data_IF_954412105797
#
_entry.id   IF_954412105797
#
_cell.length_a   1.000
_cell.length_b   1.000
_cell.length_c   1.000
_cell.angle_alpha   90.00
_cell.angle_beta   90.00
_cell.angle_gamma   90.00
#
_symmetry.space_group_name_H-M   'P 1'
#
loop_
_entity.id
_entity.type
_entity.pdbx_description
1 polymer ?
#
# COMPACT_ATOMS: atom_id res chain seq x y z
N UNK A 1 -10.52 -5.06 3.23
CA UNK A 1 -10.80 -4.49 2.07
C UNK A 1 -8.96 -3.97 1.94
N UNK A 2 -8.48 -4.70 1.02
CA UNK A 2 -7.37 -4.61 0.41
C UNK A 2 -6.86 -3.52 -0.23
N UNK A 3 -5.40 -2.86 0.69
CA UNK A 3 -5.44 -1.55 -0.01
C UNK A 3 -4.46 -1.82 -0.98
N UNK A 4 -5.28 -1.19 -2.71
CA UNK A 4 -4.64 -1.50 -3.59
C UNK A 4 -3.72 -0.31 -4.02
N UNK A 5 -2.10 -0.49 -4.71
CA UNK A 5 -1.59 0.29 -5.27
C UNK A 5 -1.39 0.11 -6.54
N UNK A 6 -1.12 1.58 -7.20
CA UNK A 6 -0.41 1.65 -8.57
C UNK A 6 1.21 0.74 -8.14
N UNK A 7 1.63 0.36 -9.64
CA UNK A 7 3.42 0.07 -9.43
C UNK A 7 4.36 1.49 -9.29
N UNK A 8 4.11 3.08 -9.60
CA UNK A 8 4.56 4.03 -8.94
C UNK A 8 4.08 4.30 -7.20
N UNK A 9 3.31 3.89 -7.17
CA UNK A 9 2.80 3.72 -5.66
C UNK A 9 3.74 2.94 -4.69
N UNK A 10 3.58 1.78 -5.43
CA UNK A 10 4.50 0.63 -4.42
C UNK A 10 6.00 0.77 -4.44
N UNK A 11 6.26 1.57 -5.96
CA UNK A 11 7.93 1.58 -5.85
C UNK A 11 8.18 2.64 -4.77
N UNK A 12 7.57 4.07 -4.87
CA UNK A 12 7.52 5.01 -3.82
C UNK A 12 7.61 4.45 -2.33
N UNK A 13 6.40 3.83 -2.01
CA UNK A 13 6.42 3.52 -0.52
C UNK A 13 7.85 2.41 -0.39
N UNK A 14 8.23 1.48 -1.14
CA UNK A 14 9.20 0.24 -1.29
C UNK A 14 10.40 1.58 -0.73
N UNK A 15 10.62 2.49 -1.44
CA UNK A 15 12.18 2.78 -1.67
C UNK A 15 11.99 4.60 0.26
N UNK A 16 10.79 4.70 0.36
CA UNK A 16 10.36 5.69 1.81
C UNK A 16 11.28 4.18 3.00
N UNK A 17 10.56 3.23 2.76
CA UNK A 17 10.19 1.89 4.07
C UNK A 17 11.98 1.96 3.95
N UNK A 18 12.75 1.61 2.94
CA UNK A 18 14.63 1.37 2.97
C UNK A 18 14.76 2.82 3.60
N UNK A 19 14.73 4.01 3.19
CA UNK A 19 14.91 5.53 3.51
C UNK A 19 15.19 5.45 4.92
N UNK A 20 13.79 4.68 5.35
CA UNK A 20 13.43 5.04 6.85
C UNK A 20 14.16 4.16 7.66
N UNK A 21 15.40 2.72 7.14
CA UNK A 21 15.56 2.06 7.81
C UNK A 21 14.85 0.52 8.21
N UNK A 22 13.33 1.07 8.05
CA UNK A 22 12.58 -0.39 8.41
C UNK A 22 12.15 -1.52 7.28
N UNK A 23 12.84 -1.55 6.55
CA UNK A 23 12.97 -2.47 4.95
C UNK A 23 12.52 -3.87 5.80
N UNK A 24 13.80 -4.92 6.61
CA UNK A 24 13.43 -5.88 7.29
C UNK A 24 12.23 -5.86 8.12
N UNK A 25 12.46 -4.95 9.07
CA UNK A 25 10.92 -5.30 9.87
C UNK A 25 9.48 -5.12 9.14
N UNK A 26 9.46 -4.59 8.34
CA UNK A 26 8.16 -4.48 7.38
C UNK A 26 8.32 -5.64 6.63
N UNK A 27 8.81 -6.14 5.80
CA UNK A 27 8.95 -7.70 5.01
C UNK A 27 8.38 -8.22 6.04
N UNK A 28 9.78 -8.56 7.09
CA UNK A 28 9.00 -9.71 8.47
C UNK A 28 7.72 -9.29 8.73
N UNK A 29 7.20 -8.44 8.84
CA UNK A 29 6.27 -8.09 9.27
C UNK A 29 4.46 -8.87 8.29
N UNK A 30 4.69 -8.58 7.13
CA UNK A 30 4.35 -8.75 5.82
C UNK A 30 4.50 -9.95 5.21
N UNK A 31 5.29 -11.10 5.55
CA UNK A 31 5.54 -12.19 5.35
C UNK A 31 4.70 -13.03 7.02
N UNK A 32 4.32 -12.67 7.73
CA UNK A 32 3.48 -13.20 9.33
C UNK A 32 1.90 -13.68 8.50
N UNK A 33 1.60 -14.45 9.51
CA UNK A 33 0.26 -14.84 9.67
C UNK A 33 -0.51 -14.28 10.28
N UNK A 34 -0.07 -13.24 11.14
CA UNK A 34 -0.79 -12.70 12.12
C UNK A 34 -1.51 -11.03 11.30
N UNK A 35 -2.88 -11.33 11.44
CA UNK A 35 -3.72 -9.78 11.11
C UNK A 35 -3.51 -9.29 11.38
N UNK A 36 -2.95 -8.12 10.65
CA UNK A 36 -2.53 -6.67 10.78
C UNK A 36 -1.89 -6.02 9.81
N UNK A 37 -2.17 -4.77 10.02
CA UNK A 37 -0.96 -3.56 9.12
C UNK A 37 0.43 -4.34 9.45
N UNK A 38 1.27 -4.48 8.33
CA UNK A 38 2.39 -4.79 8.36
C UNK A 38 3.41 -3.30 8.75
N UNK A 39 2.88 -2.48 8.70
CA UNK A 39 3.39 -1.10 8.71
C UNK A 39 3.44 -0.31 10.22
N UNK A 40 2.73 -1.07 11.25
CA UNK A 40 2.28 -0.89 12.69
C UNK A 40 3.78 -0.99 13.24
N UNK A 41 4.34 -0.42 14.30
CA UNK A 41 4.79 -1.33 15.67
C UNK A 41 4.23 -2.12 16.32
N UNK A 42 5.18 -2.03 17.50
CA UNK A 42 4.83 -3.20 18.47
C UNK A 42 3.49 -2.89 19.61
N UNK A 43 3.14 -1.38 19.94
CA UNK A 43 2.68 -0.64 20.22
C UNK A 43 1.01 0.22 19.33
N UNK A 44 0.91 -0.68 18.09
CA UNK A 44 0.29 -0.52 17.02
C UNK A 44 0.00 1.22 16.24
N UNK A 45 1.11 1.87 16.78
CA UNK A 45 1.15 3.19 15.85
C UNK A 45 1.85 2.30 14.50
N UNK A 46 1.35 3.52 13.37
CA UNK A 46 2.13 3.58 12.22
C UNK A 46 2.88 4.04 11.95
N UNK A 47 4.54 3.45 11.20
CA UNK A 47 5.61 3.69 11.58
C UNK A 47 5.93 4.65 10.53
N UNK A 48 4.89 4.67 9.15
CA UNK A 48 5.16 5.14 8.01
C UNK A 48 3.92 6.64 8.21
N UNK A 49 3.43 6.54 9.50
CA UNK A 49 1.99 8.01 9.07
C UNK A 49 2.40 8.93 8.40
N UNK A 50 3.50 9.37 8.14
CA UNK A 50 3.57 10.81 7.54
C UNK A 50 3.71 10.92 6.05
N UNK A 51 4.66 9.28 5.50
CA UNK A 51 4.53 9.16 4.26
C UNK A 51 3.14 7.99 3.83
N UNK A 52 2.39 8.31 4.06
CA UNK A 52 0.75 7.30 4.49
C UNK A 52 0.60 7.50 2.70
N UNK A 53 0.52 6.75 1.69
CA UNK A 53 -0.45 6.86 0.38
C UNK A 53 -1.82 7.33 0.76
N UNK A 54 -2.45 8.03 -0.28
CA UNK A 54 -3.40 8.71 -0.23
C UNK A 54 -4.40 8.10 0.00
N UNK A 55 -4.44 6.36 -0.14
CA UNK A 55 -5.54 5.93 0.10
C UNK A 55 -5.53 5.49 1.60
N UNK A 56 -4.65 5.16 2.39
CA UNK A 56 -3.88 5.02 3.92
C UNK A 56 -4.40 6.62 4.50
N UNK A 57 -4.18 7.51 3.95
CA UNK A 57 -5.24 8.54 4.46
C UNK A 57 -6.54 8.75 4.67
N UNK A 58 -7.19 8.19 3.83
CA UNK A 58 -8.63 8.00 4.01
C UNK A 58 -9.16 7.20 5.29
N UNK A 59 -8.58 6.18 6.00
CA UNK A 59 -8.46 5.45 6.59
C UNK A 59 -7.92 6.14 8.24
N UNK A 60 -8.93 6.86 8.09
CA UNK A 60 -9.30 7.45 10.07
C UNK A 60 -10.38 7.51 10.56
N UNK A 61 -10.34 8.27 11.89
CA UNK A 61 -11.57 8.45 12.36
C UNK A 61 -10.83 9.51 13.42
N UNK A 62 -11.82 10.29 13.35
CA UNK A 62 -12.06 11.53 14.75
C UNK A 62 -12.29 10.91 15.89
N UNK A 63 -13.12 9.75 16.43
CA UNK A 63 -12.64 9.33 17.53
C UNK A 63 -11.62 7.85 17.49
N UNK A 64 -11.07 8.27 18.63
CA UNK A 64 -9.84 7.39 18.75
C UNK A 64 -10.30 6.30 19.26
N UNK A 65 -11.33 5.50 19.55
CA UNK A 65 -12.03 4.42 19.79
C UNK A 65 -12.65 3.48 18.71
N UNK A 66 -13.32 4.56 18.28
CA UNK A 66 -13.95 3.82 16.47
C UNK A 66 -12.70 3.40 15.97
N UNK A 67 -11.07 3.61 15.84
CA UNK A 67 -9.84 3.99 15.27
C UNK A 67 -9.20 2.72 16.03
N UNK A 68 -9.50 2.20 17.16
CA UNK A 68 -8.51 1.05 17.62
C UNK A 68 -9.73 -0.55 17.66
N UNK A 69 -10.65 0.18 17.74
CA UNK A 69 -11.97 -0.86 17.45
C UNK A 69 -10.98 -1.55 15.35
N UNK A 70 -11.02 -0.76 14.60
CA UNK A 70 -11.03 -1.19 13.49
C UNK A 70 -9.30 -1.54 13.54
N UNK A 71 -8.53 -1.54 14.17
CA UNK A 71 -6.93 -2.13 13.94
C UNK A 71 -7.67 -3.45 15.22
N UNK A 72 -6.57 -4.69 14.62
CA UNK A 72 -7.02 -5.60 14.69
C UNK A 72 -7.16 -7.40 14.03
N UNK A 73 -6.91 -8.32 15.00
CA UNK A 73 -7.48 -9.61 14.17
C UNK A 73 -9.03 -10.04 13.59
N UNK A 74 -9.98 -8.69 14.75
CA UNK A 74 -10.98 -8.72 14.23
C UNK A 74 -11.51 -7.55 13.63
N UNK A 75 -10.51 -6.92 12.82
CA UNK A 75 -10.80 -5.21 12.29
C UNK A 75 -11.87 -5.19 10.79
N UNK A 76 -13.46 -5.67 11.20
CA UNK A 76 -13.96 -5.82 10.19
C UNK A 76 -14.42 -4.35 9.42
N UNK A 77 -14.17 -3.12 10.11
CA UNK A 77 -14.66 -1.94 9.40
C UNK A 77 -13.40 -0.82 10.12
N UNK A 78 -12.15 -0.57 9.65
CA UNK A 78 -11.67 0.85 9.48
C UNK A 78 -12.60 2.01 9.31
N UNK A 79 -13.07 3.16 10.35
CA UNK A 79 -13.55 4.05 9.30
C UNK A 79 -12.61 4.57 8.65
N UNK A 80 -13.62 5.09 7.38
CA UNK A 80 -13.61 5.57 6.16
C UNK A 80 -14.10 7.48 6.09
N UNK A 81 -13.19 8.11 5.73
CA UNK A 81 -13.87 9.28 5.62
C UNK A 81 -13.96 8.92 3.67
N UNK A 82 -15.02 9.05 2.93
CA UNK A 82 -15.59 8.64 2.02
C UNK A 82 -15.46 9.56 1.56
N UNK A 83 -15.55 11.09 1.35
CA UNK A 83 -15.15 12.26 0.35
C UNK A 83 -13.41 11.52 -0.21
N UNK A 84 -12.58 11.46 0.82
CA UNK A 84 -11.05 11.27 0.08
C UNK A 84 -10.78 10.28 -0.53
N UNK A 85 -11.65 8.83 0.32
CA UNK A 85 -11.46 7.90 -0.28
C UNK A 85 -12.20 7.93 -1.42
N UNK A 86 -13.29 8.42 -2.27
CA UNK A 86 -13.76 8.68 -4.01
C UNK A 86 -12.77 9.33 -4.37
N UNK A 87 -12.51 10.52 -3.84
CA UNK A 87 -11.41 10.88 -4.27
C UNK A 87 -10.01 10.29 -4.88
N UNK A 88 -9.39 9.64 -4.33
CA UNK A 88 -8.64 8.52 -4.12
C UNK A 88 -8.99 7.56 -5.48
N UNK A 89 -9.99 7.06 -5.11
CA UNK A 89 -10.40 5.70 -6.30
C UNK A 89 -10.90 6.13 -7.80
N UNK A 90 -11.59 7.43 -7.86
CA UNK A 90 -11.56 8.49 -8.62
C UNK A 90 -10.03 8.72 -9.86
N UNK A 91 -9.40 9.11 -9.10
CA UNK A 91 -7.80 9.46 -9.30
C UNK A 91 -7.40 8.29 -10.23
N UNK A 92 -7.46 6.94 -9.52
CA UNK A 92 -6.89 5.57 -10.11
C UNK A 92 -7.89 5.14 -11.15
N UNK A 93 -8.90 5.43 -11.07
CA UNK A 93 -9.88 5.09 -12.37
C UNK A 93 -9.54 5.79 -13.71
N UNK A 94 -9.42 6.86 -13.66
CA UNK A 94 -8.86 7.93 -14.49
C UNK A 94 -7.28 7.45 -14.97
N UNK A 95 -6.37 7.50 -14.00
CA UNK A 95 -5.07 6.57 -14.58
C UNK A 95 -5.24 5.49 -15.47
N UNK A 96 -6.23 4.97 -14.70
CA UNK A 96 -5.86 3.38 -15.44
C UNK A 96 -7.07 3.23 -17.00
N UNK A 97 -7.79 4.29 -17.20
CA UNK A 97 -8.80 3.96 -18.00
C UNK A 97 -7.39 4.79 -19.19
N UNK A 98 -7.12 5.78 -18.85
CA UNK A 98 -5.55 6.63 -19.71
C UNK A 98 -4.69 5.46 -20.05
N UNK A 99 -4.25 4.58 -19.07
CA UNK A 99 -3.56 3.50 -19.75
C UNK A 99 -4.07 2.25 -20.74
N UNK A 100 -4.94 2.28 -20.39
CA UNK A 100 -6.00 1.07 -21.25
C UNK A 100 -6.12 1.82 -22.62
N UNK A 101 -6.71 2.64 -22.64
CA UNK A 101 -6.69 3.71 -23.76
C UNK A 101 -5.68 3.78 -25.22
N UNK A 102 -4.40 3.42 -24.36
CA UNK A 102 -3.14 3.75 -25.01
C UNK A 102 -2.58 1.87 -25.22
N UNK A 103 -3.83 1.24 -24.90
CA UNK A 103 -2.65 -0.25 -24.90
C UNK A 103 -2.05 -0.40 -23.91
N UNK A 104 -2.04 0.73 -23.15
CA UNK A 104 -0.90 -0.25 -21.49
C UNK A 104 -1.63 -0.90 -20.72
N UNK A 105 -0.74 -1.71 -19.68
CA UNK A 105 -1.50 -2.25 -18.66
C UNK A 105 -1.20 -1.45 -17.38
N UNK A 106 -1.87 -1.27 -16.75
CA UNK A 106 -1.89 -0.73 -14.83
C UNK A 106 -2.61 -1.81 -13.94
N UNK A 107 -1.89 -2.55 -13.40
CA UNK A 107 -2.00 -3.81 -12.57
C UNK A 107 -2.21 -3.23 -11.45
N UNK A 108 -3.31 -3.18 -10.71
CA UNK A 108 -3.86 -3.38 -9.18
C UNK A 108 -2.69 -4.38 -8.38
N UNK A 109 -1.75 -3.68 -7.52
CA UNK A 109 -1.08 -4.19 -6.64
C UNK A 109 -2.39 -4.45 -5.04
N UNK A 110 -1.56 -5.38 -4.41
CA UNK A 110 -2.09 -5.95 -3.30
C UNK A 110 -1.02 -5.22 -2.52
N UNK A 111 -1.15 -4.35 -1.06
CA UNK A 111 -0.16 -4.02 -0.17
C UNK A 111 0.91 -5.19 0.49
N UNK A 112 0.37 -6.37 0.95
CA UNK A 112 0.99 -6.97 1.45
C UNK A 112 2.10 -7.62 0.74
N UNK A 113 1.28 -8.47 -0.12
CA UNK A 113 2.27 -8.66 -1.38
C UNK A 113 3.77 -7.72 -1.63
N UNK A 114 3.18 -6.49 -1.94
CA UNK A 114 4.36 -5.23 -2.61
C UNK A 114 5.67 -5.21 -1.21
N UNK A 115 5.08 -5.33 -0.05
CA UNK A 115 5.30 -4.96 1.39
C UNK A 115 6.40 -6.09 1.52
N UNK A 116 6.13 -7.75 1.05
CA UNK A 116 7.15 -8.85 1.97
C UNK A 116 7.94 -8.85 0.18
N UNK A 117 8.48 -8.10 -0.75
CA UNK A 117 9.03 -8.32 -1.53
C UNK A 117 10.51 -7.94 -0.62
N UNK A 118 11.47 -8.68 -1.05
CA UNK A 118 13.13 -8.65 -0.52
C UNK A 118 13.97 -7.72 -1.85
N UNK A 119 13.12 -7.34 -2.98
CA UNK A 119 14.29 -7.01 -3.79
C UNK A 119 14.20 -5.29 -3.27
N UNK A 120 15.23 -4.74 -3.47
CA UNK A 120 15.77 -3.45 -3.33
C UNK A 120 14.88 -2.76 -4.54
N UNK A 121 14.67 -0.94 -3.61
CA UNK A 121 13.90 -0.35 -4.52
C UNK A 121 13.99 -0.22 -5.51
N UNK A 122 15.50 0.51 -5.75
CA UNK A 122 15.91 0.74 -6.72
C UNK A 122 16.41 -0.44 -8.01
N UNK A 123 16.76 -1.75 -7.72
CA UNK A 123 16.08 -2.50 -8.82
C UNK A 123 15.03 -2.33 -9.27
N UNK A 124 13.84 -2.69 -8.62
CA UNK A 124 12.68 -2.50 -9.51
C UNK A 124 12.03 -1.26 -9.64
N UNK A 125 12.82 -0.16 -9.54
CA UNK A 125 12.71 0.94 -10.41
C UNK A 125 13.56 0.83 -11.86
N UNK A 126 14.51 -0.09 -11.60
CA UNK A 126 15.29 -0.28 -12.98
C UNK A 126 14.60 -1.26 -13.68
N UNK A 127 13.76 -2.18 -13.70
CA UNK A 127 12.96 -2.92 -14.42
C UNK A 127 11.72 -2.32 -14.89
N UNK A 128 11.07 -1.60 -14.34
CA UNK A 128 10.07 -0.44 -14.39
C UNK A 128 10.13 0.07 -15.21
N UNK A 129 11.54 0.73 -15.41
CA UNK A 129 12.15 2.45 -16.36
C UNK A 129 12.10 1.15 -17.78
N UNK A 130 12.75 0.21 -17.74
CA UNK A 130 13.08 -0.87 -18.68
C UNK A 130 11.78 -1.31 -19.71
N UNK A 131 10.49 -1.03 -18.80
CA UNK A 131 9.26 -1.77 -19.63
C UNK A 131 8.85 -3.00 -18.56
N UNK A 132 9.37 -3.53 -17.91
CA UNK A 132 9.32 -4.37 -17.86
C UNK A 132 8.17 -4.67 -16.24
N UNK A 133 7.77 -5.51 -15.89
CA UNK A 133 6.96 -5.48 -14.98
C UNK A 133 7.48 -5.97 -12.75
N UNK A 134 7.90 -5.57 -12.36
CA UNK A 134 8.55 -5.88 -10.95
C UNK A 134 7.19 -6.31 -10.51
N UNK A 135 6.45 -6.43 -10.38
CA UNK A 135 5.23 -6.46 -9.62
C UNK A 135 4.29 -7.77 -9.62
N UNK A 136 4.70 -8.85 -10.86
CA UNK A 136 4.24 -9.54 -11.25
C UNK A 136 3.30 -10.44 -10.24
N UNK A 137 4.41 -10.80 -9.17
CA UNK A 137 3.59 -11.68 -7.81
C UNK A 137 2.94 -11.21 -7.12
N UNK A 138 2.70 -9.45 -7.32
CA UNK A 138 1.92 -8.99 -6.48
C UNK A 138 1.18 -8.62 -6.86
N UNK A 139 0.39 -8.84 -8.03
CA UNK A 139 -0.96 -8.01 -9.08
C UNK A 139 -2.16 -8.82 -8.13
N UNK A 140 -3.43 -8.10 -8.13
CA UNK A 140 -4.62 -8.04 -8.15
C UNK A 140 -4.99 -8.77 -8.95
N UNK A 141 -5.77 -10.22 -9.11
CA UNK A 141 -6.60 -10.54 -10.33
C UNK A 141 -8.16 -9.85 -10.45
#
# INVERSE_FOLDING_TARGET
KHIVLTPPEALFLLGMIETCGFRFAVSMAACSTVKGCPLLDKAGNCRFYAHRPLMCRAFHSLDVEACRKGVGVDGNEVPIWYPHFAIYTSIQAGIARGFLERGLKMPKLDLRPVLSMEVPAEILWDVWLEGGDPFVTARMG
#
